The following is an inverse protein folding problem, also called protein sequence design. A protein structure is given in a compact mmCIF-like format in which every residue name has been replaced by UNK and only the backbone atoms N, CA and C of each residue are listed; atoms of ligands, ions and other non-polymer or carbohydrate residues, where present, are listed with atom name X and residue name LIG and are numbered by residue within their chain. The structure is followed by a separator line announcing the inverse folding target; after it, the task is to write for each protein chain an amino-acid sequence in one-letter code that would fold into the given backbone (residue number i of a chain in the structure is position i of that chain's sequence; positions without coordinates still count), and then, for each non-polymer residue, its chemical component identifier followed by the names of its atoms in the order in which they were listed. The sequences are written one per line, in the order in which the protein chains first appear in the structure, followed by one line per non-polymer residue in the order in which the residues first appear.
data_IF_163502538502
#
_entry.id   IF_163502538502
#
_cell.length_a   1.000
_cell.length_b   1.000
_cell.length_c   1.000
_cell.angle_alpha   90.00
_cell.angle_beta   90.00
_cell.angle_gamma   90.00
#
_symmetry.space_group_name_H-M   'P 1'
#
loop_
_entity.id
_entity.type
_entity.pdbx_description
1 polymer ?
#
# COMPACT_ATOMS: atom_id res chain seq x y z
N UNK A 1 7.93 -15.07 -16.10
CA UNK A 1 7.46 -15.03 -15.29
C UNK A 1 8.05 -15.90 -13.91
N UNK A 2 8.60 -16.71 -13.73
CA UNK A 2 9.22 -17.80 -13.11
C UNK A 2 9.96 -17.02 -11.82
N UNK A 3 10.92 -16.25 -12.52
CA UNK A 3 11.72 -15.42 -12.03
C UNK A 3 11.50 -14.19 -10.54
N UNK A 4 10.45 -13.74 -11.30
CA UNK A 4 9.51 -12.36 -10.71
C UNK A 4 8.98 -13.05 -9.81
N UNK A 5 8.34 -14.21 -9.77
CA UNK A 5 7.63 -15.04 -8.45
C UNK A 5 8.50 -15.03 -7.66
N UNK A 6 9.65 -16.11 -8.30
CA UNK A 6 10.62 -16.39 -6.63
C UNK A 6 11.05 -14.84 -6.42
N UNK A 7 11.19 -13.79 -6.62
CA UNK A 7 12.03 -12.72 -6.56
C UNK A 7 10.96 -12.59 -5.42
N UNK A 8 9.53 -12.29 -5.22
CA UNK A 8 8.41 -11.90 -4.78
C UNK A 8 8.15 -12.48 -4.01
N UNK A 9 8.48 -13.60 -3.52
CA UNK A 9 8.08 -14.99 -2.70
C UNK A 9 9.00 -14.77 -1.43
N UNK A 10 8.45 -14.88 -0.02
CA UNK A 10 8.69 -14.58 1.17
C UNK A 10 9.05 -16.29 1.70
N UNK A 11 9.34 -17.15 1.12
CA UNK A 11 9.36 -18.62 1.57
C UNK A 11 10.85 -19.05 1.71
N UNK A 12 11.43 -19.89 2.06
CA UNK A 12 12.53 -20.70 2.84
C UNK A 12 13.33 -20.96 1.66
N UNK A 13 12.83 -21.38 0.42
CA UNK A 13 12.84 -21.95 -0.78
C UNK A 13 13.44 -21.00 -1.97
N UNK A 14 13.13 -19.76 -1.37
CA UNK A 14 12.91 -18.57 -2.47
C UNK A 14 14.73 -18.35 -3.21
N UNK A 15 15.79 -18.26 -3.02
CA UNK A 15 16.83 -18.20 -3.21
C UNK A 15 17.06 -19.43 -4.04
N UNK A 16 16.60 -20.71 -3.99
CA UNK A 16 16.51 -22.13 -4.72
C UNK A 16 15.95 -21.47 -6.27
N UNK A 17 14.83 -21.31 -5.97
CA UNK A 17 14.04 -21.05 -7.04
C UNK A 17 14.49 -20.06 -7.79
N UNK A 18 15.11 -18.97 -7.48
CA UNK A 18 15.69 -17.64 -8.03
C UNK A 18 17.09 -18.38 -8.81
N UNK A 19 17.55 -19.03 -8.04
CA UNK A 19 19.12 -20.05 -8.83
C UNK A 19 18.34 -20.75 -9.89
N UNK A 20 17.65 -21.56 -9.92
CA UNK A 20 17.02 -22.46 -10.86
C UNK A 20 16.47 -21.34 -11.58
N UNK A 21 15.84 -20.50 -11.79
CA UNK A 21 15.52 -19.24 -12.82
C UNK A 21 16.55 -18.93 -13.91
N UNK A 22 17.38 -18.39 -12.83
CA UNK A 22 18.51 -18.23 -13.75
C UNK A 22 19.14 -19.24 -14.39
N UNK A 23 19.35 -20.58 -14.38
CA UNK A 23 19.59 -21.26 -15.27
C UNK A 23 18.81 -21.35 -16.64
N UNK A 24 17.72 -20.74 -16.75
CA UNK A 24 17.16 -20.81 -17.83
C UNK A 24 17.64 -19.51 -18.76
N UNK A 25 17.49 -19.41 -20.32
CA UNK A 25 17.62 -18.57 -21.19
C UNK A 25 16.58 -17.63 -20.83
N UNK A 26 16.95 -16.10 -20.66
CA UNK A 26 16.45 -14.81 -19.81
C UNK A 26 16.24 -13.62 -20.71
N UNK A 27 15.01 -13.79 -21.36
CA UNK A 27 15.18 -11.64 -21.69
C UNK A 27 14.76 -11.20 -21.03
N UNK A 28 16.30 -10.40 -20.56
CA UNK A 28 16.38 -9.46 -19.43
C UNK A 28 15.26 -8.19 -19.78
N UNK A 29 15.26 -8.13 -21.38
CA UNK A 29 14.39 -6.94 -21.60
C UNK A 29 12.56 -7.09 -20.88
N UNK A 30 12.31 -8.42 -21.22
CA UNK A 30 11.31 -8.42 -21.11
C UNK A 30 11.21 -8.85 -19.40
N UNK A 31 12.09 -9.37 -18.43
CA UNK A 31 12.05 -9.75 -17.33
C UNK A 31 11.75 -7.83 -16.37
N UNK A 32 12.46 -7.02 -17.22
CA UNK A 32 12.92 -5.76 -16.59
C UNK A 32 11.52 -5.22 -16.82
N UNK A 33 10.69 -5.16 -17.49
CA UNK A 33 9.77 -4.74 -18.30
C UNK A 33 8.20 -4.75 -17.51
N UNK A 34 8.56 -6.33 -17.03
CA UNK A 34 7.61 -7.18 -16.34
C UNK A 34 7.62 -6.53 -14.98
N UNK A 35 8.36 -6.43 -14.38
CA UNK A 35 8.84 -6.25 -13.09
C UNK A 35 8.51 -4.72 -12.95
N UNK A 36 8.49 -3.64 -14.00
CA UNK A 36 8.39 -2.40 -13.60
C UNK A 36 6.48 -2.45 -13.84
N UNK A 37 5.86 -3.37 -14.69
CA UNK A 37 4.49 -3.04 -15.17
C UNK A 37 3.66 -4.07 -13.69
N UNK A 38 4.34 -4.95 -12.98
CA UNK A 38 3.79 -5.53 -11.39
C UNK A 38 4.21 -4.82 -10.20
N UNK A 39 4.81 -3.62 -10.57
CA UNK A 39 5.66 -2.85 -9.48
C UNK A 39 6.87 -3.70 -8.24
N UNK A 40 7.33 -4.49 -9.20
CA UNK A 40 8.19 -5.93 -7.90
C UNK A 40 9.68 -5.28 -8.48
N UNK A 41 10.04 -3.98 -9.05
CA UNK A 41 11.55 -3.89 -9.24
C UNK A 41 12.35 -4.09 -7.59
N UNK A 42 11.89 -3.04 -6.70
CA UNK A 42 12.56 -3.67 -5.60
C UNK A 42 13.04 -4.98 -5.16
N UNK A 43 11.77 -5.74 -5.23
CA UNK A 43 11.68 -7.45 -5.19
C UNK A 43 12.77 -8.14 -5.64
N UNK A 44 12.84 -7.83 -6.90
CA UNK A 44 13.70 -8.28 -8.15
C UNK A 44 15.19 -7.70 -8.30
N UNK A 45 15.49 -6.79 -7.43
CA UNK A 45 17.01 -6.29 -7.15
C UNK A 45 17.75 -6.83 -5.89
N UNK A 46 16.44 -7.19 -5.09
CA UNK A 46 17.16 -7.82 -3.83
C UNK A 46 17.29 -9.48 -3.76
N UNK A 47 16.28 -9.87 -4.75
CA UNK A 47 16.24 -10.87 -5.06
C UNK A 47 17.64 -11.59 -6.09
N UNK A 48 18.31 -10.61 -7.05
CA UNK A 48 19.20 -11.07 -7.99
C UNK A 48 20.76 -10.57 -7.57
N UNK A 49 20.71 -9.26 -6.48
CA UNK A 49 21.79 -8.75 -5.75
C UNK A 49 22.95 -9.79 -5.21
N UNK A 50 22.66 -10.79 -4.65
CA UNK A 50 22.96 -12.16 -4.32
C UNK A 50 23.91 -12.58 -5.45
N UNK A 51 23.42 -12.31 -6.81
CA UNK A 51 23.95 -13.25 -7.74
C UNK A 51 24.64 -12.77 -8.77
N UNK A 52 25.23 -11.73 -8.44
CA UNK A 52 26.26 -10.79 -9.65
C UNK A 52 26.65 -11.21 -10.72
N UNK A 53 26.96 -12.75 -10.76
CA UNK A 53 27.73 -13.18 -11.96
C UNK A 53 26.52 -14.25 -12.86
N UNK A 54 25.26 -13.91 -12.81
CA UNK A 54 24.01 -14.58 -13.53
C UNK A 54 23.38 -13.70 -14.19
N UNK A 55 23.65 -12.16 -13.64
CA UNK A 55 22.81 -11.33 -14.61
C UNK A 55 23.78 -9.92 -14.95
N UNK A 56 23.46 -10.10 -16.18
CA UNK A 56 23.70 -8.63 -17.43
C UNK A 56 24.56 -7.66 -16.18
N UNK A 57 25.84 -6.98 -16.44
CA UNK A 57 26.36 -6.01 -15.18
C UNK A 57 25.09 -4.83 -15.52
N UNK A 58 24.89 -4.53 -16.65
CA UNK A 58 24.18 -2.96 -16.66
C UNK A 58 22.63 -3.39 -16.11
N UNK A 59 22.06 -4.60 -16.50
CA UNK A 59 20.81 -4.92 -16.21
C UNK A 59 20.51 -4.55 -13.95
N UNK A 60 21.68 -5.18 -13.60
CA UNK A 60 22.00 -5.42 -12.18
C UNK A 60 22.09 -3.74 -11.63
N UNK A 61 23.26 -2.95 -12.58
CA UNK A 61 23.19 -1.56 -12.34
C UNK A 61 22.23 -0.69 -12.28
N UNK A 62 20.99 -0.88 -12.94
CA UNK A 62 20.04 -0.14 -13.73
C UNK A 62 18.94 -0.76 -12.22
N UNK A 63 18.35 -2.01 -12.10
CA UNK A 63 18.19 -2.29 -10.67
C UNK A 63 18.40 -1.44 -9.73
N UNK A 64 19.76 -1.50 -9.41
CA UNK A 64 20.52 -0.83 -8.28
C UNK A 64 20.60 1.06 -8.36
N UNK A 65 20.03 1.17 -9.44
CA UNK A 65 20.11 2.72 -9.56
C UNK A 65 18.59 2.88 -9.37
N UNK A 66 17.40 2.08 -10.22
CA UNK A 66 15.74 1.98 -9.34
C UNK A 66 15.92 2.24 -7.90
N UNK A 67 16.41 1.23 -7.40
CA UNK A 67 16.33 0.68 -6.11
C UNK A 67 16.30 2.11 -4.77
N UNK A 68 17.81 2.68 -5.11
CA UNK A 68 18.29 3.83 -4.77
C UNK A 68 17.33 4.94 -5.02
N UNK A 69 16.75 5.59 -5.76
CA UNK A 69 15.72 6.04 -6.21
C UNK A 69 14.48 6.17 -5.50
N UNK A 70 13.99 4.81 -5.24
CA UNK A 70 12.32 4.45 -4.48
C UNK A 70 13.19 4.41 -3.23
N UNK A 71 14.50 3.80 -2.51
CA UNK A 71 14.26 4.44 -0.96
C UNK A 71 14.22 5.63 -0.83
N UNK A 72 14.95 6.67 -1.54
CA UNK A 72 14.86 8.09 -1.40
C UNK A 72 13.82 8.41 -1.15
N UNK A 73 12.59 8.26 -2.48
CA UNK A 73 11.58 8.77 -2.52
C UNK A 73 10.50 8.38 -1.56
N UNK A 74 10.52 6.62 -1.11
CA UNK A 74 10.04 5.82 0.08
C UNK A 74 10.53 7.02 1.41
N UNK A 75 11.70 7.24 1.63
CA UNK A 75 11.92 8.26 2.84
C UNK A 75 11.31 9.27 3.35
N UNK A 76 11.05 10.16 1.51
CA UNK A 76 10.40 11.48 1.77
C UNK A 76 9.53 11.34 1.83
N UNK A 77 8.17 10.37 1.10
CA UNK A 77 7.13 10.02 1.60
C UNK A 77 6.59 9.65 3.12
N UNK A 78 7.46 9.01 4.16
CA UNK A 78 7.37 8.52 5.02
C UNK A 78 8.04 9.40 5.93
N UNK A 79 8.42 10.29 5.90
CA UNK A 79 8.59 11.36 6.87
C UNK A 79 7.36 12.86 6.49
N UNK A 80 7.09 12.80 5.14
CA UNK A 80 5.68 13.29 4.72
C UNK A 80 4.22 12.77 5.52
N UNK A 81 3.89 11.81 5.56
CA UNK A 81 3.40 10.93 5.63
C UNK A 81 3.02 11.30 7.59
N UNK A 82 3.84 11.31 8.33
CA UNK A 82 4.22 11.36 9.12
C UNK A 82 3.84 13.33 10.38
N UNK A 83 4.77 14.03 9.08
CA UNK A 83 4.45 15.21 9.47
C UNK A 83 2.40 15.58 9.16
N UNK A 84 1.63 14.92 8.19
CA UNK A 84 0.26 14.82 8.37
C UNK A 84 0.08 14.20 8.86
N UNK A 85 -0.16 12.84 9.73
CA UNK A 85 -0.66 12.74 11.15
C UNK A 85 -0.70 13.30 11.92
N UNK A 86 0.60 14.19 12.05
CA UNK A 86 0.82 14.86 13.82
C UNK A 86 -0.27 16.21 13.37
N UNK A 87 -0.03 17.10 12.41
CA UNK A 87 -1.14 18.10 12.01
C UNK A 87 -2.44 17.70 12.01
N UNK A 88 -2.91 16.29 11.36
CA UNK A 88 -4.05 15.80 11.46
C UNK A 88 -4.46 15.48 13.44
N UNK A 89 -3.78 15.21 13.69
CA UNK A 89 -3.61 15.20 15.43
C UNK A 89 -3.53 16.07 16.24
N UNK A 90 -2.88 17.18 15.98
CA UNK A 90 -2.73 18.56 16.80
C UNK A 90 -4.20 19.43 16.13
N UNK A 91 -5.28 19.19 14.87
CA UNK A 91 -6.37 19.42 15.16
C UNK A 91 -7.83 18.95 15.44
N UNK A 92 -6.98 17.60 16.31
CA UNK A 92 -7.97 16.85 16.85
C UNK A 92 -8.71 15.86 16.00
N UNK A 93 -7.88 15.28 14.95
CA UNK A 93 -8.49 14.38 14.03
C UNK A 93 -7.97 13.48 14.13
N UNK A 94 -8.94 11.91 14.11
CA UNK A 94 -8.29 10.60 14.18
C UNK A 94 -7.96 10.52 12.62
N UNK A 95 -6.78 9.74 12.22
CA UNK A 95 -6.62 9.56 11.35
C UNK A 95 -5.36 7.93 11.00
N UNK A 96 -6.01 6.68 10.22
CA UNK A 96 -5.49 5.46 10.25
C UNK A 96 -4.97 5.68 8.29
N UNK A 97 -3.17 5.61 8.41
CA UNK A 97 -2.35 5.11 6.87
C UNK A 97 -2.95 3.77 7.07
N UNK A 98 -2.90 3.21 5.71
CA UNK A 98 -3.46 2.03 5.76
C UNK A 98 -2.81 1.04 4.24
N UNK A 99 -1.97 1.65 3.84
CA UNK A 99 -0.68 1.85 2.48
C UNK A 99 0.31 1.91 3.12
N UNK A 100 1.00 2.25 1.64
CA UNK A 100 2.39 3.18 1.05
C UNK A 100 3.53 2.66 2.65
N UNK A 101 4.08 3.69 2.98
CA UNK A 101 4.90 3.49 4.20
C UNK A 101 4.54 2.56 5.57
N UNK A 102 3.21 2.39 5.67
CA UNK A 102 2.51 1.45 6.61
C UNK A 102 2.82 -0.29 6.55
N UNK A 103 2.12 0.15 5.20
CA UNK A 103 2.48 -1.32 4.66
C UNK A 103 3.67 -1.58 4.34
N UNK A 104 4.41 -1.15 3.97
CA UNK A 104 5.93 -1.29 3.57
C UNK A 104 6.82 -1.86 4.64
N UNK A 105 6.19 -1.01 6.04
CA UNK A 105 7.14 -1.20 7.16
C UNK A 105 6.48 -2.62 7.87
N UNK A 106 5.31 -2.61 7.62
CA UNK A 106 4.57 -3.84 8.56
C UNK A 106 4.76 -5.29 7.90
N UNK A 107 4.85 -4.99 6.70
CA UNK A 107 5.32 -6.00 5.95
C UNK A 107 6.68 -6.52 5.82
N UNK A 108 6.92 -5.81 5.62
CA UNK A 108 8.67 -6.04 4.62
C UNK A 108 9.94 -5.23 5.67
N UNK A 109 9.24 -4.90 6.85
CA UNK A 109 10.50 -4.42 7.64
C UNK A 109 11.48 -3.48 6.86
N UNK A 110 11.41 -2.96 6.07
CA UNK A 110 12.06 -2.25 4.99
C UNK A 110 11.27 -1.47 3.89
N UNK A 111 10.87 -0.09 4.33
CA UNK A 111 10.01 0.81 3.24
C UNK A 111 10.64 0.74 1.71
N UNK A 112 11.64 0.60 1.22
CA UNK A 112 12.67 0.32 0.35
C UNK A 112 12.18 -0.91 -0.53
N UNK A 113 11.43 -1.73 -0.25
CA UNK A 113 10.99 -3.11 -0.35
C UNK A 113 9.38 -2.96 -1.48
N UNK A 114 8.71 -1.55 -1.02
CA UNK A 114 7.25 -1.41 -1.80
C UNK A 114 8.05 -0.22 -2.72
N UNK A 115 6.79 -0.01 -4.20
CA UNK A 115 6.71 0.95 -4.81
C UNK A 115 5.59 1.38 -4.33
N UNK A 116 5.51 3.17 -4.03
CA UNK A 116 4.28 3.29 -3.66
C UNK A 116 4.61 5.56 -4.33
N UNK A 117 3.61 6.07 -4.60
CA UNK A 117 3.98 7.21 -5.11
C UNK A 117 2.62 8.51 -4.19
N UNK A 118 1.98 7.63 -3.17
CA UNK A 118 0.91 8.65 -2.41
C UNK A 118 0.61 8.07 -1.15
N UNK A 119 0.23 8.59 -0.30
CA UNK A 119 -0.48 8.65 0.80
C UNK A 119 -1.72 8.34 1.24
N UNK A 120 -2.30 7.19 1.48
CA UNK A 120 -3.83 6.69 1.78
C UNK A 120 -4.01 7.25 3.10
N UNK A 121 -4.76 7.74 3.40
CA UNK A 121 -4.87 7.92 4.81
C UNK A 121 -6.84 8.19 5.03
N UNK A 122 -7.28 7.29 6.53
CA UNK A 122 -8.26 7.36 6.22
C UNK A 122 -9.00 8.31 7.81
N UNK A 123 -9.83 9.17 7.42
CA UNK A 123 -10.57 9.79 8.43
C UNK A 123 -12.07 10.03 8.38
N UNK A 124 -12.81 10.53 9.71
CA UNK A 124 -14.16 10.42 9.43
C UNK A 124 -14.53 11.53 8.71
N UNK A 125 -15.89 10.77 7.71
CA UNK A 125 -16.04 11.60 7.06
C UNK A 125 -16.84 13.54 7.77
N UNK A 126 -16.98 13.16 8.94
CA UNK A 126 -17.71 14.64 9.57
C UNK A 126 -16.22 15.23 9.74
N UNK A 127 -15.06 14.96 9.77
CA UNK A 127 -13.40 15.70 9.67
C UNK A 127 -13.13 16.30 8.56
N UNK A 128 -13.40 15.73 7.09
CA UNK A 128 -13.01 16.28 5.97
C UNK A 128 -12.96 17.57 5.84
N UNK A 129 -13.61 18.70 6.64
CA UNK A 129 -13.75 20.16 6.15
C UNK A 129 -12.55 20.21 6.99
N UNK A 130 -12.12 19.71 8.34
CA UNK A 130 -10.93 20.32 9.55
C UNK A 130 -9.66 19.62 8.65
N UNK A 131 -9.91 18.71 8.23
CA UNK A 131 -8.93 17.46 7.83
C UNK A 131 -8.32 18.33 6.18
N UNK A 132 -8.75 18.79 5.26
CA UNK A 132 -8.99 19.59 4.17
C UNK A 132 -8.11 20.65 4.63
N UNK A 133 -7.88 21.57 5.73
CA UNK A 133 -7.87 22.90 6.39
C UNK A 133 -6.50 22.62 7.57
N UNK A 134 -6.38 21.11 7.86
CA UNK A 134 -5.31 21.11 8.50
C UNK A 134 -4.12 21.05 7.58
N UNK A 135 -4.08 20.49 6.66
CA UNK A 135 -3.42 19.77 5.45
C UNK A 135 -3.09 21.08 4.53
N UNK A 136 -3.48 21.49 4.55
CA UNK A 136 -3.02 23.05 4.17
C UNK A 136 -2.23 23.90 4.42
N UNK A 137 -2.22 23.39 5.68
CA UNK A 137 -0.87 24.57 6.48
C UNK A 137 0.51 23.83 6.40
N UNK A 138 0.61 22.10 5.60
CA UNK A 138 1.67 21.73 5.17
C UNK A 138 1.84 21.86 3.99
N UNK A 139 1.15 22.80 3.16
CA UNK A 139 1.25 23.03 1.79
C UNK A 139 0.56 22.09 0.83
N UNK A 140 -0.55 21.00 1.40
CA UNK A 140 -1.31 20.70 0.76
C UNK A 140 -2.53 21.41 0.08
N UNK A 141 -2.76 20.97 -1.08
CA UNK A 141 -3.83 21.79 -1.95
C UNK A 141 -4.89 20.97 -2.89
N UNK A 142 -6.26 20.50 -2.56
CA UNK A 142 -6.92 19.80 -3.21
C UNK A 142 -6.78 19.80 -4.94
N UNK A 143 -6.53 18.72 -5.32
CA UNK A 143 -6.53 18.39 -6.97
C UNK A 143 -7.56 19.08 -7.58
N UNK A 144 -8.48 19.08 -7.03
CA UNK A 144 -10.45 19.34 -7.65
C UNK A 144 -10.91 20.26 -6.76
N UNK A 145 -10.65 21.51 -7.42
CA UNK A 145 -11.70 22.92 -6.53
C UNK A 145 -13.34 22.76 -6.88
N UNK A 146 -13.98 22.32 -5.36
CA UNK A 146 -15.55 21.87 -5.65
C UNK A 146 -15.93 23.62 -4.28
N UNK A 147 -16.84 23.59 -5.17
CA UNK A 147 -18.10 24.72 -4.57
C UNK A 147 -18.55 24.46 -3.26
N UNK A 148 -19.11 25.00 -2.46
CA UNK A 148 -19.57 24.93 -1.05
C UNK A 148 -21.07 23.96 -1.68
N UNK A 149 -21.52 24.03 -2.73
CA UNK A 149 -22.66 23.03 -2.84
C UNK A 149 -22.16 21.93 -3.71
N UNK A 150 -20.83 21.91 -4.03
CA UNK A 150 -20.89 20.71 -4.66
C UNK A 150 -20.02 19.66 -3.36
N UNK A 151 -19.10 20.26 -2.73
CA UNK A 151 -18.79 19.47 -1.42
C UNK A 151 -19.44 18.74 -0.60
N UNK A 152 -20.73 19.01 -0.56
CA UNK A 152 -21.89 18.37 0.18
C UNK A 152 -22.50 17.20 -1.00
N UNK A 153 -22.64 17.05 -1.98
CA UNK A 153 -23.15 16.41 -3.05
C UNK A 153 -21.56 15.55 -2.95
N UNK A 154 -20.31 15.90 -3.25
CA UNK A 154 -19.22 15.21 -3.46
C UNK A 154 -19.13 14.25 -2.22
N UNK A 155 -19.45 14.80 -0.82
CA UNK A 155 -18.82 14.03 0.72
C UNK A 155 -20.09 12.95 0.50
N UNK A 156 -21.27 12.90 -0.21
CA UNK A 156 -22.18 11.90 -0.24
C UNK A 156 -22.25 10.80 -0.61
N UNK A 157 -21.71 11.52 -1.90
CA UNK A 157 -21.28 10.15 -3.75
C UNK A 157 -20.08 9.82 -3.19
N UNK A 158 -18.86 10.74 -3.01
CA UNK A 158 -17.33 10.26 -3.03
C UNK A 158 -17.06 9.40 -1.58
N UNK A 159 -15.77 9.04 -1.44
CA UNK A 159 -15.15 8.40 -0.82
C UNK A 159 -13.65 9.18 -0.46
N UNK A 160 -13.49 9.74 -1.07
CA UNK A 160 -12.10 10.48 -1.10
C UNK A 160 -11.44 12.16 -1.42
N UNK A 161 -10.60 12.46 -1.42
CA UNK A 161 -10.07 13.68 -1.80
C UNK A 161 -8.54 13.49 -2.43
N UNK A 162 -7.99 13.76 -3.45
CA UNK A 162 -6.70 13.70 -3.25
C UNK A 162 -6.57 15.53 -3.42
N UNK A 163 -4.71 15.49 -3.38
CA UNK A 163 -4.46 16.76 -2.64
C UNK A 163 -2.82 16.51 -3.31
N UNK A 164 -2.21 17.89 -4.46
CA UNK A 164 -1.16 17.53 -4.25
C UNK A 164 -0.48 18.89 -3.46
N UNK A 165 0.85 18.23 -3.02
CA UNK A 165 1.87 18.47 -2.04
C UNK A 165 2.48 19.31 -2.38
N UNK A 166 3.74 19.59 -1.67
CA UNK A 166 4.74 20.49 -2.20
C UNK A 166 5.93 20.24 -2.68
N UNK A 167 6.03 18.48 -2.79
CA UNK A 167 6.85 17.99 -3.56
C UNK A 167 6.73 17.31 -4.98
N UNK A 168 4.97 17.47 -5.40
CA UNK A 168 4.36 17.25 -6.66
C UNK A 168 2.85 16.64 -6.60
N UNK A 169 2.45 15.85 -7.42
CA UNK A 169 0.56 16.04 -7.36
C UNK A 169 0.18 14.74 -7.12
N UNK A 170 -1.03 14.82 -6.59
CA UNK A 170 -1.73 13.54 -6.25
C UNK A 170 -1.00 12.71 -4.91
N UNK A 171 0.32 13.90 -3.78
CA UNK A 171 0.51 13.04 -3.40
C UNK A 171 -0.19 12.46 -1.71
N UNK A 172 -1.23 12.73 -1.60
CA UNK A 172 -2.06 12.51 -0.26
C UNK A 172 -3.46 12.32 -0.64
N UNK A 173 -4.14 11.45 -0.11
CA UNK A 173 -5.38 11.18 -0.57
C UNK A 173 -6.06 10.89 1.03
N UNK A 174 -6.94 12.06 1.46
CA UNK A 174 -7.75 11.52 2.30
C UNK A 174 -8.96 10.96 1.95
N UNK A 175 -9.64 9.88 2.91
CA UNK A 175 -10.59 8.84 2.48
C UNK A 175 -12.01 8.87 3.62
N UNK A 176 -12.53 8.39 3.69
CA UNK A 176 -13.86 8.50 4.67
C UNK A 176 -14.39 7.21 4.03
N UNK A 177 -14.40 6.48 3.09
CA UNK A 177 -14.36 5.27 2.63
C UNK A 177 -13.38 4.35 1.94
N UNK A 178 -13.55 3.09 2.19
CA UNK A 178 -12.39 2.24 1.29
C UNK A 178 -12.85 2.16 -0.07
N UNK A 179 -14.08 2.04 -0.43
CA UNK A 179 -14.77 1.79 -1.95
C UNK A 179 -15.40 3.08 -2.26
N UNK A 180 -15.59 3.65 -3.14
CA UNK A 180 -17.01 4.34 -4.04
C UNK A 180 -18.21 3.27 -3.71
N UNK A 181 -19.51 4.15 -3.45
CA UNK A 181 -20.73 3.01 -3.10
C UNK A 181 -21.62 2.65 -4.52
N UNK A 182 -20.57 2.38 -5.66
CA UNK A 182 -21.38 1.42 -6.48
C UNK A 182 -20.90 0.44 -6.44
N UNK A 183 -19.75 -0.16 -6.06
CA UNK A 183 -19.45 -1.38 -5.73
C UNK A 183 -19.98 -2.31 -4.26
N UNK A 184 -21.08 -1.79 -3.85
CA UNK A 184 -22.21 -3.02 -2.67
C UNK A 184 -21.24 -3.14 -1.69
N UNK A 185 -19.95 -2.26 -1.39
CA UNK A 185 -19.17 -3.35 -0.45
C UNK A 185 -18.75 -1.34 1.13
N UNK A 186 -19.03 -1.98 1.55
CA UNK A 186 -19.24 -0.92 2.41
C UNK A 186 -18.84 -1.06 4.40
N UNK A 187 -17.58 -1.22 4.29
CA UNK A 187 -16.77 -1.23 5.73
C UNK A 187 -17.49 -0.20 6.61
N UNK A 188 -17.52 -0.60 8.22
CA UNK A 188 -18.03 0.21 9.29
C UNK A 188 -16.78 0.73 9.67
N UNK A 189 -16.36 2.20 9.07
CA UNK A 189 -15.48 3.12 9.25
C UNK A 189 -14.78 2.75 10.98
N UNK A 190 -16.09 3.57 11.41
CA UNK A 190 -16.30 3.41 12.77
C UNK A 190 -15.40 2.49 13.57
N UNK A 191 -16.08 0.77 13.25
CA UNK A 191 -15.23 -0.22 13.57
C UNK A 191 -13.83 -0.42 13.06
N UNK A 192 -13.46 0.02 12.24
CA UNK A 192 -12.25 0.20 11.67
C UNK A 192 -11.19 1.15 12.64
N UNK A 193 -11.55 2.00 12.94
CA UNK A 193 -11.44 2.72 14.01
C UNK A 193 -11.09 2.37 15.57
N UNK A 194 -12.30 1.85 15.85
CA UNK A 194 -11.95 0.71 17.13
C UNK A 194 -10.88 0.11 17.36
N UNK A 195 -10.91 -0.90 16.20
CA UNK A 195 -9.98 -2.32 16.33
C UNK A 195 -8.57 -1.69 15.52
N UNK A 196 -8.21 -0.31 15.25
CA UNK A 196 -7.34 0.22 14.72
C UNK A 196 -6.01 -0.38 15.83
N UNK A 197 -5.10 -0.69 14.90
CA UNK A 197 -3.52 -1.21 16.05
C UNK A 197 -2.78 -0.06 15.66
N UNK A 198 -1.60 -0.11 16.55
CA UNK A 198 -0.43 0.47 16.46
C UNK A 198 1.02 0.03 15.90
N UNK A 199 1.61 0.43 15.44
CA UNK A 199 3.08 0.24 14.56
C UNK A 199 4.58 1.40 14.74
N UNK A 200 5.47 1.09 14.82
CA UNK A 200 6.35 1.97 14.98
C UNK A 200 6.83 2.20 13.02
N UNK A 201 6.96 3.26 13.15
CA UNK A 201 7.35 3.83 11.54
C UNK A 201 8.34 5.17 11.83
N UNK A 202 9.58 5.06 11.46
CA UNK A 202 10.44 6.34 11.77
C UNK A 202 10.59 6.95 13.43
N UNK A 203 10.37 6.02 14.20
CA UNK A 203 10.35 6.04 15.56
C UNK A 203 9.62 6.52 16.24
N UNK A 204 8.15 6.48 15.37
CA UNK A 204 6.58 7.42 15.46
C UNK A 204 6.11 6.17 16.23
N UNK A 205 5.23 6.11 16.95
CA UNK A 205 3.80 5.21 17.25
C UNK A 205 2.63 5.17 16.46
N UNK A 206 2.31 5.02 15.46
CA UNK A 206 1.36 5.46 14.40
C UNK A 206 0.21 4.71 14.58
N UNK A 207 -0.86 4.92 13.92
CA UNK A 207 -1.87 4.00 14.49
C UNK A 207 -2.22 3.39 12.73
N UNK A 208 -2.91 1.92 12.48
CA UNK A 208 -2.56 1.07 11.61
C UNK A 208 -4.24 0.45 11.68
N UNK A 209 -4.06 -0.26 10.70
CA UNK A 209 -5.48 -0.89 10.42
C UNK A 209 -5.40 -1.86 11.67
N UNK A 210 -6.52 -3.16 11.72
CA UNK A 210 -5.82 -4.55 12.60
C UNK A 210 -5.32 -5.49 11.20
N UNK A 211 -5.26 -6.49 11.47
CA UNK A 211 -4.75 -7.21 10.81
C UNK A 211 -5.36 -7.91 9.63
N UNK A 212 -6.83 -8.23 10.17
CA UNK A 212 -7.60 -8.67 9.48
C UNK A 212 -8.39 -7.75 8.53
N UNK A 213 -9.01 -6.26 9.09
CA UNK A 213 -9.27 -5.06 8.52
C UNK A 213 -8.02 -5.13 7.06
N UNK A 214 -7.04 -4.72 7.36
CA UNK A 214 -5.84 -4.91 6.19
C UNK A 214 -5.94 -6.00 5.54
N UNK A 215 -6.16 -7.03 5.91
CA UNK A 215 -6.40 -8.16 4.86
C UNK A 215 -7.59 -7.94 4.32
N UNK A 216 -8.93 -7.91 4.70
CA UNK A 216 -10.25 -7.35 3.48
C UNK A 216 -9.61 -6.33 2.75
N UNK A 217 -9.24 -4.85 3.14
CA UNK A 217 -9.06 -4.19 2.66
C UNK A 217 -7.83 -4.10 1.40
N UNK A 218 -6.95 -5.31 1.64
CA UNK A 218 -6.53 -5.44 0.69
C UNK A 218 -6.73 -6.82 -0.82
N UNK A 219 -7.67 -7.09 -0.02
CA UNK A 219 -8.21 -8.08 -1.12
C UNK A 219 -9.44 -7.36 -2.11
N UNK A 220 -9.93 -6.64 -1.20
CA UNK A 220 -11.05 -5.86 -2.17
C UNK A 220 -10.48 -4.45 -2.96
N UNK A 221 -9.16 -4.16 -3.07
CA UNK A 221 -8.73 -3.38 -3.32
C UNK A 221 -8.10 -4.29 -4.69
N UNK A 222 -7.54 -5.35 -4.65
CA UNK A 222 -7.35 -6.01 -5.92
C UNK A 222 -8.18 -6.54 -6.44
N UNK A 223 -9.19 -6.62 -6.07
CA UNK A 223 -10.40 -6.92 -6.65
C UNK A 223 -10.77 -6.14 -7.83
N UNK A 224 -11.13 -4.87 -7.08
CA UNK A 224 -11.62 -3.29 -7.81
C UNK A 224 -10.38 -3.18 -8.99
N UNK A 225 -9.01 -3.76 -8.69
CA UNK A 225 -8.01 -3.24 -9.75
C UNK A 225 -7.83 -4.71 -10.33
N UNK A 226 -8.76 -6.00 -10.88
CA UNK A 226 -8.89 -6.82 -11.32
C UNK A 226 -7.53 -7.58 -11.81
N UNK A 227 -6.94 -7.64 -10.33
CA UNK A 227 -5.42 -8.52 -9.81
C UNK A 227 -4.56 -8.12 -11.23
N UNK A 228 -4.39 -6.95 -11.64
CA UNK A 228 -3.56 -6.24 -12.48
C UNK A 228 -2.11 -6.44 -12.13
N UNK A 229 -1.98 -6.75 -10.56
CA UNK A 229 -0.54 -6.34 -10.29
C UNK A 229 0.27 -7.52 -9.31
N UNK A 230 1.29 -7.99 -9.55
CA UNK A 230 1.90 -8.93 -8.61
C UNK A 230 2.81 -8.06 -7.06
N UNK A 231 2.58 -6.93 -6.89
CA UNK A 231 2.78 -6.53 -5.82
C UNK A 231 2.03 -6.28 -4.99
N UNK A 232 0.20 -6.13 -5.39
CA UNK A 232 -0.88 -6.42 -4.75
C UNK A 232 -0.77 -7.44 -3.91
N UNK A 233 -0.62 -8.87 -4.83
CA UNK A 233 -1.05 -10.18 -4.62
C UNK A 233 0.07 -10.01 -3.79
N UNK A 234 1.46 -9.55 -3.52
CA UNK A 234 2.69 -9.88 -2.34
C UNK A 234 1.88 -9.12 -1.47
N UNK A 235 1.65 -8.12 -1.70
CA UNK A 235 0.83 -7.41 -0.30
C UNK A 235 -0.15 -8.32 0.52
N UNK A 236 -0.67 -9.27 0.08
CA UNK A 236 -1.78 -9.72 0.72
C UNK A 236 -1.36 -11.37 0.91
N UNK A 237 -0.30 -11.87 0.29
CA UNK A 237 0.48 -13.28 0.60
C UNK A 237 1.53 -12.55 2.03
N UNK A 238 1.75 -11.52 1.91
CA UNK A 238 3.30 -10.99 3.10
C UNK A 238 1.92 -10.92 4.63
N UNK A 239 0.69 -10.29 4.20
CA UNK A 239 -0.28 -10.24 5.65
C UNK A 239 -0.57 -11.56 5.90
N UNK A 240 -0.85 -12.45 5.62
CA UNK A 240 -1.01 -14.34 5.38
C UNK A 240 -0.36 -14.64 6.27
N UNK A 241 1.50 -14.28 5.91
CA UNK A 241 2.71 -14.72 6.21
C UNK A 241 3.10 -14.33 7.50
N UNK A 242 2.94 -13.28 7.66
CA UNK A 242 3.35 -12.24 8.58
C UNK A 242 2.95 -12.21 9.80
N UNK A 243 1.68 -11.20 9.42
CA UNK A 243 0.63 -10.93 11.00
C UNK A 243 0.10 -12.19 11.27
N UNK A 244 -0.17 -12.20 12.68
CA UNK A 244 -1.57 -12.99 13.15
C UNK A 244 -2.50 -12.94 12.49
N UNK A 245 -3.73 -13.61 12.28
CA UNK A 245 -5.17 -13.13 11.59
C UNK A 245 -5.66 -13.76 12.83
N UNK A 246 -6.84 -13.15 13.20
CA UNK A 246 -8.12 -13.91 13.28
C UNK A 246 -9.16 -14.46 12.48
N UNK A 247 -8.85 -15.44 11.63
CA UNK A 247 -10.00 -15.81 10.67
C UNK A 247 -10.84 -15.71 11.00
N UNK A 248 -11.47 -16.48 12.05
CA UNK A 248 -12.95 -15.92 12.09
C UNK A 248 -13.24 -14.81 11.91
N UNK A 249 -12.64 -14.01 12.38
CA UNK A 249 -13.38 -12.47 12.69
C UNK A 249 -12.98 -11.65 10.86
N UNK A 250 -11.83 -12.32 10.47
CA UNK A 250 -12.25 -11.87 8.56
C UNK A 250 -13.40 -12.62 7.71
N UNK A 251 -13.77 -14.05 8.50
CA UNK A 251 -14.82 -14.34 7.81
C UNK A 251 -16.24 -14.24 8.16
N UNK A 252 -16.54 -13.08 9.36
CA UNK A 252 -17.34 -12.73 9.62
C UNK A 252 -17.42 -11.25 9.27
N UNK A 253 -16.47 -10.55 9.06
CA UNK A 253 -16.55 -8.87 8.54
C UNK A 253 -16.69 -9.16 6.68
N UNK A 254 -16.08 -10.40 6.12
CA UNK A 254 -16.61 -10.49 4.99
C UNK A 254 -17.73 -10.42 4.50
N UNK A 255 -18.43 -11.71 5.46
CA UNK A 255 -19.89 -12.17 5.35
C UNK A 255 -20.74 -10.74 5.45
N UNK A 256 -20.67 -9.79 6.45
CA UNK A 256 -20.99 -8.67 6.73
C UNK A 256 -20.93 -7.69 5.76
N UNK A 257 -19.74 -7.56 5.14
CA UNK A 257 -19.49 -6.85 3.58
C UNK A 257 -20.46 -7.52 2.87
N UNK A 258 -20.82 -8.53 2.73
CA UNK A 258 -21.41 -9.08 1.51
C UNK A 258 -20.42 -9.78 0.35
N UNK A 259 -19.19 -10.33 0.43
CA UNK A 259 -17.78 -10.46 0.09
C UNK A 259 -17.44 -11.86 0.17
N UNK A 260 -17.22 -12.64 -0.84
CA UNK A 260 -16.66 -13.81 -0.29
C UNK A 260 -15.42 -13.84 -0.81
N UNK A 261 -14.54 -14.32 0.87
CA UNK A 261 -13.43 -14.65 0.61
C UNK A 261 -13.12 -16.27 0.29
N UNK A 262 -12.03 -16.19 0.11
CA UNK A 262 -11.67 -17.66 -0.53
C UNK A 262 -10.04 -18.08 -0.35
N UNK A 263 -9.97 -19.21 0.83
CA UNK A 263 -8.72 -19.19 0.98
C UNK A 263 -8.76 -20.44 -0.05
N UNK A 264 -7.54 -20.36 -0.78
CA UNK A 264 -7.02 -21.66 -1.34
C UNK A 264 -5.94 -22.29 -0.47
N UNK A 265 -6.56 -23.51 0.43
CA UNK A 265 -5.84 -24.10 0.99
C UNK A 265 -4.96 -25.42 0.66
N UNK A 266 -3.15 -24.65 0.18
CA UNK A 266 -2.08 -25.56 -0.17
C UNK A 266 -2.45 -26.67 0.49
N UNK A 267 -2.88 -28.15 0.11
CA UNK A 267 -2.77 -29.59 1.17
C UNK A 267 -1.56 -29.94 0.59
#
# INVERSE_FOLDING_TARGET
MCLLLACCAGDADRSEHIHAALQQSLDWGEVTRLAEHHDVMPALYRGLCPFPGNVPRGVLERLSEFYRRNTQKNLRLTHDLIRVLECLESHGIAAIPYKGPVLAESLYQDVALRQFSDLDVLIDAADLVRARTAVRELGYSPVMALTRAQEGTYLGSGYELAFDGPAGRNLLELKWRILPRFYAIDFQMDKLFERASSLELGGKKIRSLSSEDLLLVLCVHVAKHRWGRLSWLRDIAETIRTQAIDYELVWDEARALGVRFLQLVSG
#
